data_IF_069898870609
#
_entry.id   IF_069898870609
#
_cell.length_a   1.000
_cell.length_b   1.000
_cell.length_c   1.000
_cell.angle_alpha   90.00
_cell.angle_beta   90.00
_cell.angle_gamma   90.00
#
_symmetry.space_group_name_H-M   'P 1'
#
loop_
_entity.id
_entity.type
_entity.pdbx_description
1 polymer ?
#
# COMPACT_ATOMS: atom_id res chain seq x y z
N UNK A 1 -9.47 3.76 19.53
CA UNK A 1 -10.99 2.57 19.23
C UNK A 1 -10.33 1.68 18.83
N UNK A 2 -10.91 0.74 19.66
CA UNK A 2 -10.49 -1.28 19.48
C UNK A 2 -11.61 -1.59 18.38
N UNK A 3 -10.84 -2.56 17.58
CA UNK A 3 -12.21 -2.69 16.41
C UNK A 3 -13.42 -3.13 16.76
N UNK A 4 -13.74 -3.61 17.56
CA UNK A 4 -15.28 -3.90 17.74
C UNK A 4 -16.37 -2.41 18.18
N UNK A 5 -15.65 -1.37 18.71
CA UNK A 5 -16.13 -0.02 18.54
C UNK A 5 -16.15 0.40 17.13
N UNK A 6 -14.76 0.15 16.44
CA UNK A 6 -15.05 0.46 14.60
C UNK A 6 -16.10 -0.15 13.92
N UNK A 7 -16.31 -1.54 13.88
CA UNK A 7 -16.96 -2.09 13.40
C UNK A 7 -18.44 -1.56 13.63
N UNK A 8 -18.85 -1.38 14.71
CA UNK A 8 -20.07 -1.09 15.18
C UNK A 8 -20.40 0.54 14.52
N UNK A 9 -19.03 1.54 15.02
CA UNK A 9 -19.47 2.49 13.85
C UNK A 9 -19.80 2.68 12.59
N UNK A 10 -18.61 2.09 11.84
CA UNK A 10 -19.24 1.31 10.39
C UNK A 10 -20.17 1.22 9.95
N UNK A 11 -20.92 0.26 10.94
CA UNK A 11 -22.44 -0.04 10.86
C UNK A 11 -23.12 0.64 10.90
N UNK A 12 -23.27 1.52 12.06
CA UNK A 12 -24.75 2.36 12.77
C UNK A 12 -24.91 3.70 11.81
N UNK A 13 -23.09 4.73 11.20
CA UNK A 13 -23.16 5.66 11.23
C UNK A 13 -22.43 6.19 9.57
N UNK A 14 -23.26 6.20 8.73
CA UNK A 14 -22.81 6.69 7.32
C UNK A 14 -21.89 7.49 7.43
N UNK A 15 -21.96 9.18 7.93
CA UNK A 15 -21.08 9.98 8.43
C UNK A 15 -19.54 9.51 8.93
N UNK A 16 -19.34 8.82 9.89
CA UNK A 16 -18.24 8.03 10.31
C UNK A 16 -17.77 7.06 9.44
N UNK A 17 -18.58 6.20 8.44
CA UNK A 17 -17.57 5.75 7.43
C UNK A 17 -17.13 6.56 6.10
N UNK A 18 -18.10 7.56 5.78
CA UNK A 18 -17.42 8.25 4.97
C UNK A 18 -16.37 9.56 5.47
N UNK A 19 -16.26 9.49 6.06
CA UNK A 19 -14.74 10.27 7.02
C UNK A 19 -13.50 9.36 7.49
N UNK A 20 -14.24 7.91 7.51
CA UNK A 20 -13.37 6.99 7.68
C UNK A 20 -12.72 6.84 6.53
N UNK A 21 -13.22 6.03 5.15
CA UNK A 21 -12.69 6.18 3.97
C UNK A 21 -11.92 7.20 3.67
N UNK A 22 -12.31 8.28 3.45
CA UNK A 22 -11.47 9.64 3.04
C UNK A 22 -10.49 9.34 3.74
N UNK A 23 -10.72 9.17 5.36
CA UNK A 23 -8.65 9.11 5.52
C UNK A 23 -7.99 8.19 5.23
N UNK A 24 -8.94 6.82 4.98
CA UNK A 24 -7.98 5.66 4.24
C UNK A 24 -7.77 5.93 3.14
N UNK A 25 -8.28 6.51 2.25
CA UNK A 25 -8.24 6.41 0.89
C UNK A 25 -6.75 7.85 0.58
N UNK A 26 -6.89 8.22 1.52
CA UNK A 26 -5.79 9.69 1.15
C UNK A 26 -4.28 9.01 1.80
N UNK A 27 -4.71 8.14 2.65
CA UNK A 27 -3.00 7.58 3.16
C UNK A 27 -2.63 6.24 2.20
N UNK A 28 -3.97 5.52 1.87
CA UNK A 28 -3.66 3.82 1.13
C UNK A 28 -4.25 4.55 -0.23
N UNK A 29 -3.56 4.12 -1.13
CA UNK A 29 -3.61 4.36 -2.50
C UNK A 29 -3.39 3.11 -3.37
N UNK A 30 -3.84 3.06 -4.72
CA UNK A 30 -3.89 1.62 -5.41
C UNK A 30 -4.29 2.01 -7.35
N UNK A 31 -4.07 3.38 -7.26
CA UNK A 31 -4.09 3.88 -8.62
C UNK A 31 -2.90 4.86 -8.85
N UNK A 32 -2.22 5.02 -10.27
CA UNK A 32 -1.17 6.11 -10.67
C UNK A 32 -2.27 6.77 -11.69
N UNK A 33 -2.08 8.26 -11.78
CA UNK A 33 -3.01 8.69 -12.41
C UNK A 33 -2.47 8.80 -13.67
N UNK A 34 -3.51 8.38 -14.77
CA UNK A 34 -3.61 8.14 -16.14
C UNK A 34 -3.21 9.89 -17.02
N UNK A 35 -2.39 9.30 -18.27
CA UNK A 35 -2.04 10.80 -18.89
C UNK A 35 -1.31 11.70 -18.56
N UNK A 36 -0.54 11.55 -17.08
CA UNK A 36 0.59 11.92 -16.61
C UNK A 36 1.78 10.96 -17.66
N UNK A 37 2.86 11.90 -18.24
CA UNK A 37 3.99 11.40 -19.14
C UNK A 37 5.04 10.98 -17.83
N UNK A 38 6.01 10.16 -18.07
CA UNK A 38 7.06 9.69 -17.57
C UNK A 38 8.44 9.47 -18.15
N UNK A 39 9.67 9.23 -17.54
CA UNK A 39 10.38 8.52 -18.14
C UNK A 39 10.71 7.43 -17.83
N UNK A 40 10.87 6.75 -19.42
CA UNK A 40 10.21 4.76 -19.15
C UNK A 40 12.04 4.19 -19.07
N UNK A 41 12.95 5.33 -19.22
CA UNK A 41 14.12 4.42 -19.07
C UNK A 41 15.01 5.17 -17.84
N UNK A 42 14.21 5.48 -16.78
CA UNK A 42 14.49 5.97 -15.57
C UNK A 42 14.70 4.68 -14.38
N UNK A 43 15.72 5.58 -13.07
CA UNK A 43 15.77 4.54 -12.67
C UNK A 43 15.69 5.26 -11.37
N UNK A 44 14.68 4.84 -10.20
CA UNK A 44 14.33 6.23 -9.57
C UNK A 44 15.47 5.48 -8.05
N UNK A 45 15.59 4.19 -8.19
CA UNK A 45 16.43 3.96 -7.17
C UNK A 45 17.77 4.22 -6.77
N UNK A 46 17.97 4.85 -7.62
CA UNK A 46 19.86 5.83 -8.39
C UNK A 46 19.46 7.17 -8.39
N UNK A 47 18.64 7.42 -8.32
CA UNK A 47 17.94 9.24 -8.39
C UNK A 47 17.72 9.75 -7.01
N UNK A 48 17.73 11.02 -6.99
CA UNK A 48 17.72 11.78 -5.51
C UNK A 48 15.82 11.92 -5.36
N UNK A 49 15.41 12.23 -4.27
CA UNK A 49 13.61 12.44 -4.15
C UNK A 49 13.79 13.77 -4.42
N UNK A 50 12.31 14.51 -4.62
CA UNK A 50 12.65 16.13 -5.01
C UNK A 50 12.78 16.66 -3.50
N UNK A 51 13.43 17.98 -3.73
CA UNK A 51 13.86 18.75 -2.73
C UNK A 51 12.44 19.83 -2.34
N UNK A 52 12.58 19.14 -0.79
CA UNK A 52 11.34 19.93 -0.07
C UNK A 52 11.37 21.48 0.21
N UNK A 53 10.35 22.44 -0.66
CA UNK A 53 10.67 24.15 -0.20
C UNK A 53 11.00 23.99 1.27
N UNK A 54 11.62 25.41 1.48
CA UNK A 54 11.91 25.76 2.81
C UNK A 54 10.37 26.31 3.11
N UNK A 55 10.56 26.84 4.73
CA UNK A 55 9.42 27.63 5.59
C UNK A 55 9.31 28.51 4.94
N UNK A 56 10.08 29.40 4.38
CA UNK A 56 9.52 30.36 4.12
C UNK A 56 9.92 30.59 2.77
N UNK A 57 9.25 29.35 1.98
CA UNK A 57 9.18 28.95 0.66
C UNK A 57 7.88 30.32 0.09
N UNK A 58 7.47 30.54 -0.97
CA UNK A 58 6.10 31.31 -1.39
C UNK A 58 5.36 30.36 -1.97
N UNK A 59 3.64 30.94 -1.78
CA UNK A 59 2.84 29.79 -2.38
C UNK A 59 2.90 29.13 -3.35
N UNK A 60 3.48 29.83 -4.55
CA UNK A 60 4.14 29.69 -5.98
C UNK A 60 4.92 28.55 -5.75
N UNK A 61 6.18 28.42 -5.36
CA UNK A 61 6.85 27.14 -4.62
C UNK A 61 6.23 26.38 -4.83
N UNK A 62 5.68 26.15 -3.52
CA UNK A 62 4.37 25.17 -3.00
C UNK A 62 3.80 24.64 -3.93
N UNK A 63 2.84 25.36 -4.97
CA UNK A 63 2.21 24.89 -6.25
C UNK A 63 3.26 23.97 -7.27
N UNK A 64 4.29 24.54 -7.42
CA UNK A 64 5.61 23.97 -8.66
C UNK A 64 5.73 22.45 -7.88
N UNK A 65 6.28 22.74 -6.49
CA UNK A 65 6.63 21.17 -6.01
C UNK A 65 5.04 20.34 -5.89
N UNK A 66 3.92 21.10 -5.15
CA UNK A 66 2.67 19.83 -5.98
C UNK A 66 2.73 19.31 -6.93
N UNK A 67 3.29 19.50 -8.19
CA UNK A 67 3.28 19.15 -9.29
C UNK A 67 4.10 18.77 -9.54
N UNK A 68 5.49 18.68 -9.40
CA UNK A 68 6.46 17.66 -9.15
C UNK A 68 6.48 16.54 -8.55
N UNK A 69 5.50 16.41 -7.24
CA UNK A 69 5.18 15.73 -6.29
C UNK A 69 4.13 14.60 -7.18
N UNK A 70 3.02 15.31 -7.80
CA UNK A 70 2.00 14.51 -8.88
C UNK A 70 3.16 13.45 -10.13
N UNK A 71 3.77 14.31 -10.68
CA UNK A 71 4.68 13.94 -11.56
C UNK A 71 5.61 12.54 -11.43
N UNK A 72 6.02 12.81 -9.98
CA UNK A 72 7.51 12.33 -9.38
C UNK A 72 6.25 10.50 -8.94
N UNK A 73 5.36 10.20 -8.40
CA UNK A 73 4.34 9.42 -7.90
C UNK A 73 3.97 8.91 -9.31
N UNK A 74 4.21 9.26 -10.44
CA UNK A 74 3.63 8.52 -11.28
C UNK A 74 4.94 7.90 -11.98
N UNK A 75 5.72 8.95 -12.24
CA UNK A 75 7.27 7.94 -12.78
C UNK A 75 7.69 6.73 -11.32
N UNK A 76 7.59 6.82 -10.77
CA UNK A 76 8.15 6.21 -9.49
C UNK A 76 7.16 4.86 -9.16
N UNK A 77 6.31 5.47 -9.30
CA UNK A 77 4.79 4.12 -9.22
C UNK A 77 5.14 3.63 -10.65
N UNK A 78 5.02 3.70 -11.59
CA UNK A 78 4.77 2.90 -12.74
C UNK A 78 6.84 2.07 -12.55
N UNK A 79 7.77 2.71 -12.38
CA UNK A 79 8.82 1.86 -12.24
C UNK A 79 9.35 0.81 -11.05
N UNK A 80 7.94 1.26 -9.48
CA UNK A 80 8.44 0.43 -8.59
C UNK A 80 7.31 -0.12 -7.94
N UNK A 81 6.06 0.50 -8.43
CA UNK A 81 4.88 -0.35 -7.57
C UNK A 81 4.01 -1.23 -8.76
N UNK A 82 4.61 -0.86 -9.97
CA UNK A 82 3.23 -1.46 -10.72
C UNK A 82 3.99 -3.12 -11.22
N UNK A 83 3.62 -4.24 -11.08
CA UNK A 83 3.66 -5.42 -11.21
C UNK A 83 3.86 -5.61 -12.46
N UNK A 84 4.97 -6.34 -12.65
CA UNK A 84 4.85 -7.31 -14.12
C UNK A 84 5.71 -8.85 -13.63
N UNK A 85 4.91 -9.60 -14.25
CA UNK A 85 5.03 -10.89 -14.09
C UNK A 85 6.60 -11.54 -14.39
N UNK A 86 7.47 -12.10 -13.15
CA UNK A 86 8.62 -12.18 -13.41
C UNK A 86 8.68 -13.83 -12.92
N UNK A 87 9.61 -14.91 -12.83
CA UNK A 87 9.83 -16.14 -12.43
C UNK A 87 9.70 -16.37 -11.11
N UNK A 88 9.99 -15.06 -10.32
CA UNK A 88 9.69 -15.12 -8.93
C UNK A 88 7.60 -15.19 -8.97
N UNK A 89 7.10 -15.28 -9.14
CA UNK A 89 6.00 -14.87 -9.32
C UNK A 89 5.64 -16.59 -8.90
N UNK A 90 5.93 -17.57 -9.90
CA UNK A 90 5.42 -18.43 -9.99
C UNK A 90 6.29 -19.58 -9.15
N UNK A 91 7.58 -19.50 -8.27
CA UNK A 91 8.08 -19.97 -7.04
C UNK A 91 7.38 -20.52 -6.39
N UNK A 92 7.74 -21.81 -6.09
CA UNK A 92 6.88 -22.56 -4.63
C UNK A 92 6.07 -23.34 -5.48
N UNK A 93 6.42 -23.77 -6.39
CA UNK A 93 5.21 -24.33 -7.30
C UNK A 93 3.76 -24.00 -7.46
N UNK A 94 3.08 -22.17 -7.55
CA UNK A 94 2.45 -21.61 -7.49
C UNK A 94 1.80 -21.53 -8.98
N UNK A 95 0.88 -22.15 -9.38
CA UNK A 95 0.01 -21.68 -10.87
C UNK A 95 -0.28 -20.51 -10.82
N UNK A 96 -0.54 -19.49 -10.72
CA UNK A 96 -0.65 -18.23 -10.74
C UNK A 96 0.00 -17.45 -10.06
N UNK A 97 0.08 -16.25 -10.27
CA UNK A 97 0.62 -14.78 -9.14
C UNK A 97 0.46 -15.29 -7.72
N UNK A 98 1.96 -15.56 -7.02
CA UNK A 98 1.93 -16.01 -5.35
C UNK A 98 1.61 -14.56 -4.67
N UNK A 99 2.09 -13.56 -5.73
CA UNK A 99 1.50 -11.98 -5.51
C UNK A 99 0.12 -11.27 -5.21
N UNK A 100 -0.34 -12.54 -5.80
CA UNK A 100 -2.13 -12.13 -6.19
C UNK A 100 -2.83 -11.31 -7.29
N UNK A 101 -1.87 -11.26 -7.94
CA UNK A 101 -1.75 -10.18 -9.33
C UNK A 101 -2.71 -10.94 -10.40
N UNK A 102 -3.68 -10.71 -11.31
CA UNK A 102 -4.41 -9.25 -10.66
C UNK A 102 -4.99 -8.93 -9.65
N UNK A 103 -5.46 -7.85 -8.97
CA UNK A 103 -5.94 -7.53 -8.05
C UNK A 103 -7.45 -7.47 -8.07
N UNK A 104 -8.30 -7.76 -7.41
CA UNK A 104 -10.14 -7.61 -8.20
C UNK A 104 -10.24 -5.90 -8.13
N UNK A 105 -11.19 -5.76 -8.86
CA UNK A 105 -11.45 -4.51 -9.10
C UNK A 105 -12.22 -3.81 -8.19
N UNK A 106 -11.96 -2.70 -7.49
CA UNK A 106 -12.71 -2.01 -6.56
C UNK A 106 -12.62 -0.38 -6.78
N UNK A 107 -14.31 -0.32 -7.11
CA UNK A 107 -13.95 1.29 -7.41
C UNK A 107 -14.12 2.37 -6.65
N UNK A 108 -14.59 1.99 -5.23
CA UNK A 108 -14.89 2.84 -4.26
C UNK A 108 -14.61 1.93 -2.90
N UNK A 109 -13.72 2.55 -1.88
CA UNK A 109 -13.62 2.10 -0.55
C UNK A 109 -15.30 1.65 -0.13
N UNK A 110 -15.38 0.60 0.59
CA UNK A 110 -16.56 0.58 1.61
C UNK A 110 -16.52 -0.95 2.80
N UNK A 111 -17.40 -0.46 3.38
CA UNK A 111 -17.35 -1.29 4.23
C UNK A 111 -18.28 -2.53 4.11
N UNK A 112 -17.65 -3.69 3.81
CA UNK A 112 -18.95 -4.82 3.86
C UNK A 112 -19.44 -5.89 5.35
N UNK A 113 -20.83 -5.20 6.01
CA UNK A 113 -21.66 -5.68 6.74
C UNK A 113 -22.05 -7.28 7.19
N UNK A 114 -22.25 -7.89 6.07
CA UNK A 114 -22.03 -9.41 5.70
C UNK A 114 -20.41 -10.21 6.53
N UNK A 115 -19.80 -9.59 5.67
CA UNK A 115 -18.27 -10.09 5.67
C UNK A 115 -17.61 -9.72 6.71
N UNK A 116 -17.90 -8.24 7.58
CA UNK A 116 -17.46 -7.86 8.96
C UNK A 116 -16.34 -7.43 8.19
N UNK A 117 -16.15 -6.70 7.11
CA UNK A 117 -14.97 -6.04 6.50
C UNK A 117 -14.27 -5.01 5.60
N UNK A 118 -13.39 -4.60 5.55
CA UNK A 118 -13.19 -3.46 5.06
C UNK A 118 -12.56 -3.78 3.92
N UNK A 119 -13.31 -2.81 2.82
CA UNK A 119 -12.69 -3.07 1.30
C UNK A 119 -12.20 -1.41 1.07
N UNK A 120 -10.91 -1.85 0.29
CA UNK A 120 -10.19 -0.25 -0.11
C UNK A 120 -11.03 -0.17 -1.96
N UNK A 121 -10.34 0.50 -2.06
CA UNK A 121 -10.35 0.90 -3.35
C UNK A 121 -9.70 0.00 -4.41
N UNK A 122 -9.51 -0.23 -5.38
CA UNK A 122 -8.87 -1.05 -6.16
C UNK A 122 -8.66 -0.93 -7.88
N UNK A 123 -8.41 0.37 -8.01
CA UNK A 123 -8.67 1.16 -9.15
C UNK A 123 -7.82 0.66 -10.32
N UNK A 124 -6.27 0.40 -9.85
CA UNK A 124 -5.49 -0.47 -11.16
C UNK A 124 -4.81 -1.71 -10.39
N UNK A 125 -5.56 -2.65 -11.17
CA UNK A 125 -5.40 -3.84 -10.90
C UNK A 125 -3.51 -4.74 -10.91
N UNK A 126 -3.13 -3.89 -11.39
CA UNK A 126 -1.88 -4.29 -11.73
C UNK A 126 -0.51 -3.26 -10.52
N UNK A 127 -1.18 -2.42 -9.63
CA UNK A 127 -0.50 -1.58 -8.67
C UNK A 127 -0.21 -2.17 -7.46
N UNK A 128 0.57 -2.08 -6.95
CA UNK A 128 0.45 -2.43 -5.41
C UNK A 128 -0.25 -1.18 -4.08
N UNK A 129 -0.76 -1.34 -3.03
CA UNK A 129 -1.45 -0.67 -2.09
C UNK A 129 -0.33 0.27 -1.89
N UNK A 130 -0.20 1.62 -2.01
CA UNK A 130 1.14 2.23 -1.65
C UNK A 130 0.70 3.59 -1.30
N UNK A 131 1.53 4.50 -0.39
CA UNK A 131 1.40 5.67 -0.28
C UNK A 131 2.52 6.53 -0.98
N UNK A 132 1.62 7.57 -1.24
CA UNK A 132 2.32 8.81 -2.20
C UNK A 132 3.55 9.15 -1.83
N UNK A 133 3.61 9.82 -0.88
CA UNK A 133 4.78 10.08 0.65
C UNK A 133 6.31 9.22 0.84
N UNK A 134 5.48 7.97 0.89
CA UNK A 134 6.73 6.98 1.34
C UNK A 134 7.48 6.61 -0.04
N UNK A 135 6.60 6.18 -1.23
CA UNK A 135 6.73 6.34 -2.68
C UNK A 135 8.04 7.21 -3.36
N UNK A 136 7.68 8.47 -2.79
CA UNK A 136 8.37 9.69 -3.38
C UNK A 136 9.76 9.37 -2.65
N UNK A 137 9.92 9.70 -1.36
CA UNK A 137 11.45 9.42 -0.83
C UNK A 137 11.33 8.82 -0.31
N UNK A 138 11.40 7.45 -0.31
CA UNK A 138 11.84 6.14 -0.32
C UNK A 138 12.33 6.12 -1.03
N UNK A 139 11.72 6.01 -3.17
CA UNK A 139 12.35 5.38 -4.58
C UNK A 139 12.05 3.71 -4.04
N UNK A 140 11.50 2.64 -2.94
CA UNK A 140 11.21 1.79 -2.83
C UNK A 140 9.77 0.90 -3.48
N UNK A 141 9.71 -0.25 -4.00
CA UNK A 141 8.30 -0.81 -4.10
C UNK A 141 8.20 -1.02 -2.46
N UNK A 142 6.55 -0.70 -1.98
CA UNK A 142 6.17 -1.22 -1.27
C UNK A 142 4.57 -1.78 -1.18
N UNK A 143 4.27 -2.52 -0.22
CA UNK A 143 2.39 -2.67 -0.16
C UNK A 143 2.02 -2.42 1.38
N UNK A 144 1.25 -1.78 1.10
CA UNK A 144 0.14 -1.37 2.53
C UNK A 144 -0.61 -2.50 3.20
N UNK A 145 -0.99 -3.08 3.99
CA UNK A 145 -1.97 -3.45 4.12
C UNK A 145 -2.57 -2.84 5.44
N UNK A 146 -4.19 -2.77 5.49
CA UNK A 146 -4.98 -1.94 6.90
C UNK A 146 -5.29 -3.29 7.42
N UNK A 147 -4.83 -3.39 8.98
CA UNK A 147 -5.02 -4.85 9.69
C UNK A 147 -5.67 -4.15 10.89
N UNK A 148 -7.19 -4.50 11.03
CA UNK A 148 -7.81 -4.23 12.28
C UNK A 148 -8.39 -5.71 12.91
N UNK A 149 -7.79 -7.08 12.42
CA UNK A 149 -7.90 -8.12 13.01
C UNK A 149 -7.21 -8.53 13.74
N UNK A 150 -7.51 -8.65 15.65
CA UNK A 150 -6.33 -9.31 16.85
C UNK A 150 -5.57 -10.55 15.85
N UNK A 151 -6.11 -11.47 14.91
CA UNK A 151 -5.79 -12.71 14.55
C UNK A 151 -4.48 -12.34 13.50
N UNK A 152 -5.21 -11.20 12.35
CA UNK A 152 -4.00 -10.93 11.33
C UNK A 152 -2.89 -9.93 11.98
N UNK A 153 -3.16 -9.42 12.79
CA UNK A 153 -2.37 -8.39 13.70
C UNK A 153 -0.97 -9.70 14.28
N UNK A 154 -1.62 -11.04 14.86
CA UNK A 154 -0.41 -11.82 15.13
C UNK A 154 0.44 -12.03 14.39
N UNK A 155 -0.56 -12.54 12.88
CA UNK A 155 0.32 -13.32 12.14
C UNK A 155 1.38 -12.38 11.31
N UNK A 156 0.92 -11.21 11.34
CA UNK A 156 1.70 -9.76 10.73
C UNK A 156 2.89 -10.01 11.61
N UNK A 157 2.91 -10.16 12.84
CA UNK A 157 3.70 -9.84 13.75
C UNK A 157 5.06 -10.84 13.72
N UNK A 158 4.52 -12.49 13.72
CA UNK A 158 5.14 -13.58 13.55
C UNK A 158 6.03 -13.57 12.10
N UNK A 159 5.08 -12.83 11.27
CA UNK A 159 5.86 -13.22 9.86
C UNK A 159 6.94 -12.27 9.92
N UNK A 160 6.72 -11.06 10.64
CA UNK A 160 7.80 -10.02 10.49
C UNK A 160 9.21 -10.66 11.67
N UNK A 161 8.16 -10.87 12.21
CA UNK A 161 9.76 -11.53 13.43
C UNK A 161 10.58 -12.40 13.06
N UNK A 162 10.24 -12.97 12.18
CA UNK A 162 10.51 -14.49 11.37
C UNK A 162 11.41 -13.62 10.12
N UNK A 163 11.20 -13.12 9.77
CA UNK A 163 11.74 -12.17 8.62
C UNK A 163 12.83 -11.59 8.81
N UNK A 164 12.82 -10.87 10.21
CA UNK A 164 13.99 -9.72 10.34
C UNK A 164 15.06 -10.56 11.35
N UNK A 165 14.31 -11.80 12.26
CA UNK A 165 15.40 -12.26 12.54
C UNK A 165 15.93 -13.48 11.87
N UNK A 166 15.66 -13.28 10.94
CA UNK A 166 15.65 -14.75 9.53
C UNK A 166 15.94 -16.36 10.10
N UNK A 167 15.88 -16.52 11.54
CA UNK A 167 15.81 -17.36 12.13
C UNK A 167 15.66 -19.07 11.65
N UNK A 168 16.63 -19.58 11.31
CA UNK A 168 16.99 -20.75 11.23
C UNK A 168 15.90 -21.55 11.47
N UNK A 169 15.60 -21.74 12.84
CA UNK A 169 14.34 -22.98 13.19
C UNK A 169 12.74 -22.13 12.82
N UNK A 170 12.09 -23.25 12.15
CA UNK A 170 11.03 -22.75 11.56
C UNK A 170 10.13 -22.83 13.02
N UNK A 171 8.87 -21.91 13.29
CA UNK A 171 8.26 -21.86 14.26
C UNK A 171 7.64 -22.92 14.53
N UNK A 172 7.38 -23.83 13.72
CA UNK A 172 6.79 -25.39 14.17
C UNK A 172 7.71 -26.19 14.76
N UNK A 173 8.98 -25.96 14.66
CA UNK A 173 10.56 -26.99 15.53
C UNK A 173 9.92 -26.01 16.80
N UNK A 174 10.29 -25.00 16.92
CA UNK A 174 10.03 -24.39 18.39
C UNK A 174 8.34 -24.61 19.42
N UNK A 175 7.98 -24.99 18.51
CA UNK A 175 6.27 -25.42 19.30
C UNK A 175 6.25 -27.17 19.48
N UNK A 176 7.56 -27.72 19.01
CA UNK A 176 7.64 -28.98 19.47
C UNK A 176 8.44 -29.20 20.37
N UNK A 177 8.84 -27.96 21.29
CA UNK A 177 9.96 -28.07 22.06
C UNK A 177 9.30 -27.76 23.60
N UNK A 178 7.27 -27.62 23.41
CA UNK A 178 6.86 -27.33 24.52
C UNK A 178 6.02 -28.35 24.70
#
# INVERSE_FOLDING_TARGET
MNPTELHRKLEESRDFQDRFFAFLDDIIVHDLLDGIPFNHDGNPRTERPPVVPSEDATAEEWDIFRSVIEQEVKYVGEHLQRHVHKPVCYKYDHSTCRFQFPHDYVSISFYDPELKSIVLACRDIWVNYHNRSILVFSHFNHDLRFVLSGKSCKSAMFYITDYITKMSVKMYELLTLL
#
